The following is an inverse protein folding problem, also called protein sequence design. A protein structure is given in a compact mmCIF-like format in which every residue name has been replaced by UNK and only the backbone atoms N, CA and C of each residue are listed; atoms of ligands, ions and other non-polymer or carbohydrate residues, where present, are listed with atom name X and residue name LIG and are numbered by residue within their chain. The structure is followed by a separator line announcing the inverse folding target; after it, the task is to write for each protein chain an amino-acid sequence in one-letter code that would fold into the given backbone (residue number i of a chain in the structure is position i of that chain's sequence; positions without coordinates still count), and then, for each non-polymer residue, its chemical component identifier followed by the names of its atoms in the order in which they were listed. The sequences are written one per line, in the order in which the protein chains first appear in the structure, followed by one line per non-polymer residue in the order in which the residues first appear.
data_IF_848466111104
#
_entry.id   IF_848466111104
#
_cell.length_a   1.000
_cell.length_b   1.000
_cell.length_c   1.000
_cell.angle_alpha   90.00
_cell.angle_beta   90.00
_cell.angle_gamma   90.00
#
_symmetry.space_group_name_H-M   'P 1'
#
loop_
_entity.id
_entity.type
_entity.pdbx_description
1 polymer ?
#
# COMPACT_ATOMS: atom_id res chain seq x y z
N UNK A 1 -17.36 -23.07 -11.88
CA UNK A 1 -17.37 -24.06 -10.43
C UNK A 1 -16.48 -22.51 -9.00
N UNK A 2 -16.48 -22.68 -7.87
CA UNK A 2 -16.54 -21.93 -6.66
C UNK A 2 -15.19 -21.39 -7.07
N UNK A 3 -14.17 -21.56 -7.88
CA UNK A 3 -13.09 -21.05 -8.08
C UNK A 3 -12.84 -19.47 -9.15
N UNK A 4 -13.85 -19.71 -9.69
CA UNK A 4 -13.72 -18.42 -10.69
C UNK A 4 -14.81 -17.19 -10.25
N UNK A 5 -14.62 -17.56 -8.89
CA UNK A 5 -15.60 -16.10 -8.32
C UNK A 5 -14.73 -15.52 -8.18
N UNK A 6 -14.77 -14.10 -8.61
CA UNK A 6 -13.88 -12.68 -8.25
C UNK A 6 -14.25 -12.39 -6.95
N UNK A 7 -14.82 -13.46 -6.15
CA UNK A 7 -14.85 -12.46 -4.25
C UNK A 7 -14.03 -13.80 -3.37
N UNK A 8 -13.27 -15.02 -4.50
CA UNK A 8 -11.55 -15.76 -4.11
C UNK A 8 -10.76 -14.89 -3.95
N UNK A 9 -9.64 -15.10 -3.26
CA UNK A 9 -7.80 -15.21 -3.58
C UNK A 9 -7.35 -15.15 -4.70
N UNK A 10 -8.01 -16.31 -5.63
CA UNK A 10 -7.63 -16.89 -6.71
C UNK A 10 -8.14 -15.84 -7.95
N UNK A 11 -10.02 -15.77 -7.50
CA UNK A 11 -10.47 -14.83 -8.59
C UNK A 11 -9.67 -13.49 -8.47
N UNK A 12 -9.41 -12.80 -7.97
CA UNK A 12 -9.09 -11.58 -7.14
C UNK A 12 -7.49 -11.77 -8.42
N UNK A 13 -6.28 -12.88 -7.97
CA UNK A 13 -4.99 -12.74 -8.24
C UNK A 13 -5.72 -13.10 -9.95
N UNK A 14 -6.64 -13.85 -10.19
CA UNK A 14 -6.66 -13.97 -11.67
C UNK A 14 -7.18 -12.81 -12.58
N UNK A 15 -7.82 -11.88 -12.24
CA UNK A 15 -8.86 -10.50 -12.38
C UNK A 15 -7.69 -9.65 -12.72
N UNK A 16 -6.43 -9.62 -11.29
CA UNK A 16 -5.17 -8.74 -11.89
C UNK A 16 -4.34 -9.15 -12.85
N UNK A 17 -4.39 -10.52 -13.08
CA UNK A 17 -3.25 -11.06 -14.24
C UNK A 17 -4.17 -10.41 -15.50
N UNK A 18 -4.96 -10.92 -15.89
CA UNK A 18 -6.35 -10.30 -17.00
C UNK A 18 -6.13 -9.02 -17.75
N UNK A 19 -6.29 -7.69 -16.45
CA UNK A 19 -6.76 -6.37 -16.39
C UNK A 19 -5.35 -6.22 -16.97
N UNK A 20 -3.89 -6.30 -16.97
CA UNK A 20 -2.75 -6.16 -16.61
C UNK A 20 -1.95 -6.49 -17.93
N UNK A 21 -2.76 -7.39 -18.56
CA UNK A 21 -2.62 -7.94 -20.35
C UNK A 21 -1.71 -6.61 -21.01
N UNK A 22 -0.94 -6.67 -21.33
CA UNK A 22 -0.11 -5.72 -22.43
C UNK A 22 0.58 -4.57 -21.35
N UNK A 23 0.38 -4.12 -20.07
CA UNK A 23 1.34 -3.79 -19.66
C UNK A 23 2.91 -4.53 -19.35
N UNK A 24 3.83 -3.68 -19.42
CA UNK A 24 5.32 -3.64 -18.80
C UNK A 24 5.39 -4.48 -17.15
N UNK A 25 6.19 -4.72 -17.35
CA UNK A 25 6.52 -5.83 -15.88
C UNK A 25 6.67 -4.95 -15.03
N UNK A 26 7.07 -3.50 -15.04
CA UNK A 26 7.40 -2.51 -14.08
C UNK A 26 6.20 -1.91 -13.69
N UNK A 27 5.21 -1.50 -14.72
CA UNK A 27 3.65 -0.88 -13.99
C UNK A 27 3.12 -1.98 -13.55
N UNK A 28 3.24 -3.18 -14.09
CA UNK A 28 2.48 -4.40 -13.26
C UNK A 28 2.84 -4.12 -11.59
N UNK A 29 4.30 -4.87 -11.70
CA UNK A 29 5.02 -4.48 -10.28
C UNK A 29 4.51 -2.78 -9.27
N UNK A 30 4.53 -1.59 -9.86
CA UNK A 30 4.35 -0.65 -9.24
C UNK A 30 2.73 -0.68 -9.06
N UNK A 31 1.92 -1.02 -9.65
CA UNK A 31 0.40 -1.23 -9.48
C UNK A 31 0.44 -2.56 -8.34
N UNK A 32 1.25 -3.34 -8.31
CA UNK A 32 1.14 -4.41 -7.29
C UNK A 32 1.77 -3.67 -5.97
N UNK A 33 2.50 -2.87 -5.61
CA UNK A 33 3.31 -2.05 -5.04
C UNK A 33 2.24 -1.24 -4.43
N UNK A 34 1.26 -0.45 -4.93
CA UNK A 34 0.15 0.39 -4.67
C UNK A 34 -0.96 -0.89 -3.67
N UNK A 35 -1.38 -1.69 -4.27
CA UNK A 35 -2.49 -2.85 -3.97
C UNK A 35 -1.90 -2.83 -2.31
N UNK A 36 -0.57 -3.34 -2.53
CA UNK A 36 0.01 -3.80 -1.00
C UNK A 36 0.07 -3.08 0.10
N UNK A 37 0.67 -1.34 -0.44
CA UNK A 37 0.40 -0.21 0.48
C UNK A 37 -1.33 0.21 0.77
N UNK A 38 -2.00 -0.02 -0.37
CA UNK A 38 -3.73 0.16 0.13
C UNK A 38 -4.32 -0.93 0.97
N UNK A 39 -3.31 -1.95 1.12
CA UNK A 39 -3.95 -3.29 2.25
C UNK A 39 -3.60 -3.05 3.21
N UNK A 40 -2.27 -2.49 3.24
CA UNK A 40 -1.25 -2.07 4.54
C UNK A 40 -1.70 -0.87 5.64
N UNK A 41 -2.35 0.25 4.91
CA UNK A 41 -2.63 1.65 5.57
C UNK A 41 -4.27 1.12 5.76
N UNK A 42 -4.69 -0.05 5.11
CA UNK A 42 -6.02 -0.56 5.60
C UNK A 42 -7.04 0.34 4.54
N UNK A 43 -6.46 1.34 3.71
CA UNK A 43 -7.62 1.90 2.60
C UNK A 43 -8.66 0.81 1.92
N UNK A 44 -7.78 -0.45 1.59
CA UNK A 44 -8.87 -1.38 0.80
C UNK A 44 -9.73 -1.55 1.81
N UNK A 45 -9.73 -1.91 2.99
CA UNK A 45 -10.58 -2.37 4.01
C UNK A 45 -12.02 -0.88 4.49
N UNK A 46 -11.53 -0.07 4.39
CA UNK A 46 -12.45 1.32 4.30
C UNK A 46 -13.06 1.18 3.23
N UNK A 47 -12.54 1.38 1.14
CA UNK A 47 -12.65 0.77 0.15
C UNK A 47 -14.24 -0.30 0.10
N UNK A 48 -13.99 -1.44 0.63
CA UNK A 48 -14.59 -2.12 0.95
C UNK A 48 -15.94 -2.15 1.44
N UNK A 49 -15.86 -1.13 2.75
CA UNK A 49 -16.96 -1.31 3.52
C UNK A 49 -17.87 0.21 2.88
N UNK A 50 -17.43 1.04 2.13
CA UNK A 50 -17.81 2.12 1.61
C UNK A 50 -18.47 1.02 0.09
N UNK A 51 -18.19 -0.28 -0.10
CA UNK A 51 -19.24 -0.61 -0.95
C UNK A 51 -18.90 -0.34 -2.57
N UNK A 52 -17.50 -0.16 -2.35
CA UNK A 52 -16.28 0.02 -3.83
C UNK A 52 -16.19 -1.39 -4.44
N UNK A 53 -16.29 -1.87 -5.94
CA UNK A 53 -16.34 -3.15 -6.66
C UNK A 53 -14.74 -2.77 -6.83
N UNK A 54 -14.29 -3.96 -7.30
CA UNK A 54 -12.59 -4.49 -7.22
C UNK A 54 -12.63 -3.93 -8.14
N UNK A 55 -13.46 -3.88 -9.49
CA UNK A 55 -13.14 -3.46 -10.76
C UNK A 55 -12.63 -1.80 -10.73
N UNK A 56 -13.87 -0.97 -9.90
CA UNK A 56 -13.45 0.30 -9.92
C UNK A 56 -12.21 0.79 -8.96
N UNK A 57 -12.04 0.05 -8.05
CA UNK A 57 -10.88 0.26 -7.12
C UNK A 57 -9.39 -0.29 -8.65
N UNK A 58 -9.47 -1.38 -8.85
CA UNK A 58 -8.19 -1.42 -10.15
C UNK A 58 -8.30 -0.76 -11.01
N UNK A 59 -9.39 -0.34 -11.57
CA UNK A 59 -9.14 0.97 -12.88
C UNK A 59 -9.19 2.30 -12.06
N UNK A 60 -9.18 2.35 -11.14
CA UNK A 60 -8.59 3.98 -10.24
C UNK A 60 -7.44 3.28 -10.23
N UNK A 61 -6.62 2.66 -9.35
CA UNK A 61 -5.25 2.79 -9.83
C UNK A 61 -4.58 2.40 -10.82
N UNK A 62 -4.82 1.93 -11.51
CA UNK A 62 -4.33 1.34 -12.88
C UNK A 62 -3.69 2.36 -14.06
N UNK A 63 -3.92 3.61 -13.56
CA UNK A 63 -3.68 4.84 -14.25
C UNK A 63 -2.96 6.05 -13.42
N UNK A 64 -3.31 5.68 -12.30
CA UNK A 64 -2.65 6.07 -10.45
C UNK A 64 -0.81 5.57 -10.71
N UNK A 65 0.05 6.41 -10.90
CA UNK A 65 1.83 5.89 -10.28
C UNK A 65 1.64 6.11 -8.72
N UNK A 66 2.87 5.64 -8.24
CA UNK A 66 2.79 5.74 -6.55
C UNK A 66 3.60 6.81 -6.73
N UNK A 67 3.42 8.22 -6.88
CA UNK A 67 3.59 9.28 -6.58
C UNK A 67 3.54 10.24 -5.28
N UNK A 68 4.03 10.74 -5.09
CA UNK A 68 4.17 12.38 -4.08
C UNK A 68 3.22 12.31 -3.58
N UNK A 69 1.74 12.63 -4.08
CA UNK A 69 0.68 12.30 -3.52
C UNK A 69 -0.01 11.48 -2.99
N UNK A 70 -0.02 10.57 -3.77
CA UNK A 70 -0.39 9.44 -2.90
C UNK A 70 0.37 9.36 -1.22
N UNK A 71 1.32 9.18 -1.90
CA UNK A 71 2.74 8.85 -0.44
C UNK A 71 2.12 10.56 0.89
N UNK A 72 2.17 11.19 0.56
CA UNK A 72 1.46 12.58 1.16
C UNK A 72 -0.24 12.30 1.84
N UNK A 73 -1.10 11.21 0.99
CA UNK A 73 -1.67 11.32 1.75
C UNK A 73 -2.22 10.09 2.29
N UNK A 74 -1.11 9.05 2.30
CA UNK A 74 -0.89 7.80 3.20
C UNK A 74 0.09 8.30 4.49
N UNK A 75 0.95 9.38 4.39
CA UNK A 75 1.24 9.98 5.36
C UNK A 75 0.57 10.30 6.31
N UNK A 76 -0.80 11.17 5.74
CA UNK A 76 -1.56 11.84 6.69
C UNK A 76 -2.32 11.17 7.17
N UNK A 77 -2.62 9.51 7.09
CA UNK A 77 -3.03 8.94 7.59
C UNK A 77 -2.36 8.17 8.36
N UNK A 78 -1.65 8.04 8.40
CA UNK A 78 -0.23 7.50 9.27
C UNK A 78 -0.18 8.73 10.96
N UNK A 79 -0.25 10.03 10.14
CA UNK A 79 -0.43 10.92 11.22
C UNK A 79 -1.50 10.96 12.11
N UNK A 80 -2.87 10.75 11.39
CA UNK A 80 -4.31 10.86 12.09
C UNK A 80 -4.16 9.72 13.25
N UNK A 81 -3.24 8.35 12.66
CA UNK A 81 -3.33 7.56 13.70
C UNK A 81 -2.62 7.64 14.75
N UNK A 82 -1.26 8.64 14.98
CA UNK A 82 -0.25 8.54 15.74
C UNK A 82 -0.94 9.95 16.66
N UNK A 83 -2.09 10.68 16.48
CA UNK A 83 -2.65 11.50 17.02
C UNK A 83 -3.75 10.80 17.88
N UNK A 84 -4.41 9.78 17.38
CA UNK A 84 -5.34 8.81 17.87
C UNK A 84 -4.63 7.92 19.25
N UNK A 85 -3.42 7.54 19.25
CA UNK A 85 -2.95 6.33 19.37
C UNK A 85 -0.81 6.64 19.44
N UNK A 86 -0.57 7.35 20.75
CA UNK A 86 1.14 7.77 20.60
C UNK A 86 1.52 6.53 20.65
N UNK A 87 2.77 6.62 19.80
CA UNK A 87 3.75 5.70 19.77
C UNK A 87 3.36 4.90 18.92
N UNK A 88 2.12 4.58 18.22
CA UNK A 88 1.74 3.82 16.87
C UNK A 88 2.80 4.00 15.14
N UNK A 89 2.78 5.53 14.68
CA UNK A 89 3.81 5.80 14.09
C UNK A 89 5.56 4.88 14.48
N UNK A 90 6.15 5.46 15.28
CA UNK A 90 7.05 4.90 15.66
C UNK A 90 7.61 3.43 16.13
N UNK A 91 6.29 2.63 16.41
CA UNK A 91 6.58 0.90 15.95
C UNK A 91 6.58 0.51 14.87
N UNK A 92 5.11 1.04 14.20
CA UNK A 92 5.20 0.48 12.94
C UNK A 92 6.35 0.77 12.40
N UNK A 93 7.47 2.02 12.47
CA UNK A 93 8.42 2.16 11.74
C UNK A 93 9.54 1.36 11.67
N UNK A 94 9.57 0.53 13.38
CA UNK A 94 10.33 -0.15 13.94
C UNK A 94 10.56 -1.79 13.43
N UNK A 95 8.77 -2.12 12.98
CA UNK A 95 8.66 -2.91 12.08
C UNK A 95 9.09 -3.25 10.64
N UNK A 96 8.52 -1.72 10.45
CA UNK A 96 9.12 -1.96 8.54
C UNK A 96 10.55 -1.79 8.42
N UNK A 97 11.99 -1.47 9.43
CA UNK A 97 12.91 -1.46 9.23
C UNK A 97 13.30 -3.11 9.49
N UNK A 98 12.64 -3.89 10.25
CA UNK A 98 12.87 -5.29 10.34
C UNK A 98 12.59 -6.29 9.10
N UNK A 99 11.25 -5.57 8.99
CA UNK A 99 10.71 -6.12 7.70
C UNK A 99 11.95 -6.49 6.44
N UNK A 100 12.02 -5.05 6.37
CA UNK A 100 12.83 -4.56 4.96
C UNK A 100 14.33 -5.23 5.10
N UNK A 101 14.90 -5.31 6.33
CA UNK A 101 16.64 -5.70 6.06
C UNK A 101 16.03 -7.75 6.36
N UNK A 102 15.52 -7.88 6.73
CA UNK A 102 14.63 -9.27 6.43
C UNK A 102 14.47 -9.23 5.00
N UNK A 103 13.44 -8.73 4.17
CA UNK A 103 13.13 -8.91 3.27
C UNK A 103 15.18 -8.97 2.28
N UNK A 104 15.62 -7.58 2.68
CA UNK A 104 17.18 -7.91 1.88
C UNK A 104 18.24 -8.83 2.07
N UNK A 105 18.12 -9.36 3.12
CA UNK A 105 18.79 -10.75 3.46
C UNK A 105 18.26 -11.69 2.87
N UNK A 106 17.35 -12.19 2.42
CA UNK A 106 16.54 -13.28 1.99
C UNK A 106 16.75 -13.17 0.29
N UNK A 107 16.79 -11.98 -0.32
CA UNK A 107 17.34 -11.47 -1.36
C UNK A 107 15.73 -11.65 -2.14
N UNK A 108 14.68 -10.76 -1.01
CA UNK A 108 13.27 -10.89 -1.78
C UNK A 108 12.97 -9.45 -2.61
N UNK A 109 12.14 -9.06 -2.81
CA UNK A 109 11.36 -7.21 -3.49
C UNK A 109 11.23 -6.82 -2.74
N UNK A 110 12.20 -5.26 -2.58
CA UNK A 110 12.33 -4.34 -1.49
C UNK A 110 11.26 -3.09 -2.08
N UNK A 111 11.01 -3.08 -2.78
CA UNK A 111 9.76 -1.86 -3.54
C UNK A 111 9.16 -1.45 -2.06
N UNK A 112 7.98 -2.72 -2.22
CA UNK A 112 7.19 -2.40 -1.06
C UNK A 112 7.53 -1.98 0.50
N UNK A 113 8.00 -2.89 0.90
CA UNK A 113 9.12 -2.29 2.44
C UNK A 113 9.69 -1.22 2.15
N UNK A 114 10.52 -0.54 1.20
CA UNK A 114 10.73 0.75 1.39
C UNK A 114 9.88 1.33 1.10
N UNK A 115 8.77 1.44 0.25
CA UNK A 115 7.95 2.48 0.38
C UNK A 115 7.02 2.61 1.55
N UNK A 116 6.78 1.61 1.86
CA UNK A 116 6.12 1.44 3.67
C UNK A 116 7.06 2.41 4.21
N UNK A 117 8.47 2.70 4.79
CA UNK A 117 9.54 3.18 5.37
C UNK A 117 9.37 4.64 5.27
N UNK A 118 9.80 4.97 3.83
CA UNK A 118 9.70 5.99 2.97
C UNK A 118 8.44 7.08 3.53
N UNK A 119 7.08 6.57 3.36
CA UNK A 119 5.65 6.86 3.76
C UNK A 119 5.94 7.56 4.99
N UNK A 120 6.24 6.41 6.19
CA UNK A 120 6.44 7.04 7.19
C UNK A 120 7.45 7.94 8.29
N UNK A 121 8.69 7.53 7.84
CA UNK A 121 9.59 8.54 7.38
C UNK A 121 8.99 10.11 7.39
N UNK A 122 8.23 10.50 6.27
CA UNK A 122 7.64 11.81 5.54
C UNK A 122 6.54 11.77 6.73
N UNK A 123 5.55 10.76 7.20
CA UNK A 123 4.98 11.43 8.61
C UNK A 123 5.59 11.83 9.56
N UNK A 124 6.87 10.97 10.42
CA UNK A 124 7.35 11.68 11.06
C UNK A 124 8.32 13.15 10.73
N UNK A 125 8.47 12.91 9.67
CA UNK A 125 9.09 14.05 9.04
C UNK A 125 7.89 15.91 9.63
N UNK A 126 7.03 15.32 8.84
CA UNK A 126 5.68 16.34 9.02
C UNK A 126 5.64 16.59 10.19
N UNK A 127 5.49 15.19 11.33
CA UNK A 127 4.68 16.08 12.59
C UNK A 127 6.16 16.53 13.35
N UNK A 128 7.32 16.11 13.57
CA UNK A 128 8.91 17.06 13.64
C UNK A 128 8.89 18.23 13.32
N UNK A 129 8.48 18.65 11.72
CA UNK A 129 8.45 20.05 11.37
C UNK A 129 6.82 20.86 11.72
N UNK A 130 6.04 19.95 12.63
CA UNK A 130 4.22 20.97 12.94
C UNK A 130 5.05 21.61 14.61
N UNK A 131 6.27 21.30 14.83
CA UNK A 131 5.65 21.30 16.10
C UNK A 131 6.75 22.88 16.16
N UNK A 132 5.98 24.26 16.17
CA UNK A 132 6.53 25.35 16.40
C UNK A 132 4.92 26.01 16.47
#
# INVERSE_FOLDING_TARGET
GSADSPNTGIGAFRFMLETNVGKTMLEFQELMTVFQLLHWNGSLKAMRERQCSRQEVVEHYSSRPLNDDMRSQMALDWISREQEAHGTLQEELGVCERELEAARLAGKELRFPKEKKDILMLAASQMNGVSL
#
